data_IF_450137322224
#
_entry.id   IF_450137322224
#
_cell.length_a   1.000
_cell.length_b   1.000
_cell.length_c   1.000
_cell.angle_alpha   90.00
_cell.angle_beta   90.00
_cell.angle_gamma   90.00
#
_symmetry.space_group_name_H-M   'P 1'
#
loop_
_entity.id
_entity.type
_entity.pdbx_description
1 polymer ?
#
# COMPACT_ATOMS: atom_id res chain seq x y z
N UNK A 1 2.35 12.67 1.89
CA UNK A 1 0.84 12.09 2.94
C UNK A 1 -0.32 11.26 3.04
N UNK A 2 -0.28 10.40 3.39
CA UNK A 2 -1.15 9.29 3.26
C UNK A 2 -2.43 9.61 3.26
N UNK A 3 -3.66 9.23 2.41
CA UNK A 3 -5.04 9.78 2.42
C UNK A 3 -5.22 8.51 2.67
N UNK A 4 -5.21 7.45 2.23
CA UNK A 4 -6.24 6.16 2.49
C UNK A 4 -5.13 4.81 2.15
N UNK A 5 -5.82 3.76 3.21
CA UNK A 5 -5.51 2.33 3.22
C UNK A 5 -6.72 1.08 2.66
N UNK A 6 -6.16 0.55 2.00
CA UNK A 6 -7.03 -0.79 1.55
C UNK A 6 -6.10 -1.95 1.28
N UNK A 7 -6.46 -2.26 1.88
CA UNK A 7 -6.38 -3.73 2.36
C UNK A 7 -7.23 -4.77 1.89
N UNK A 8 -6.58 -6.32 1.10
CA UNK A 8 -7.63 -6.83 0.56
C UNK A 8 -7.15 -8.52 1.04
N UNK A 9 -7.72 -9.86 1.50
CA UNK A 9 -7.49 -10.60 1.59
C UNK A 9 -5.72 -10.53 2.28
N UNK A 10 -5.47 -9.87 3.04
CA UNK A 10 -4.12 -9.67 4.36
C UNK A 10 -4.38 -10.08 5.36
N UNK A 11 -3.59 -11.64 5.06
CA UNK A 11 -3.74 -11.75 7.00
C UNK A 11 -4.95 -12.68 7.29
N UNK A 12 -5.29 -11.74 8.47
CA UNK A 12 -6.69 -12.51 8.68
C UNK A 12 -7.82 -11.12 8.49
N UNK A 13 -7.51 -10.38 7.46
CA UNK A 13 -8.28 -8.89 7.16
C UNK A 13 -8.93 -9.70 5.82
N UNK A 14 -10.18 -9.68 5.46
CA UNK A 14 -10.88 -9.68 3.97
C UNK A 14 -10.78 -8.57 3.45
N UNK A 15 -11.38 -7.59 4.04
CA UNK A 15 -11.11 -6.14 3.60
C UNK A 15 -10.94 -5.45 4.47
N UNK A 16 -10.24 -4.26 4.16
CA UNK A 16 -10.51 -2.92 4.92
C UNK A 16 -10.09 -1.65 4.42
N UNK A 17 -11.26 -0.82 4.05
CA UNK A 17 -10.95 0.66 3.63
C UNK A 17 -10.70 1.94 4.75
N UNK A 18 -9.45 2.27 4.98
CA UNK A 18 -9.02 3.14 5.82
C UNK A 18 -9.46 4.46 5.35
N UNK A 19 -9.75 5.55 5.89
CA UNK A 19 -9.49 6.95 5.41
C UNK A 19 -8.63 7.80 6.52
N UNK A 20 -7.48 8.37 6.42
CA UNK A 20 -7.15 9.48 7.32
C UNK A 20 -7.12 10.62 7.07
N UNK A 21 -7.51 11.27 8.14
CA UNK A 21 -7.76 13.25 8.04
C UNK A 21 -6.44 13.84 9.16
N UNK A 22 -6.16 14.03 8.36
CA UNK A 22 -4.89 15.26 9.03
C UNK A 22 -3.77 14.24 9.74
N UNK A 23 -3.36 13.32 8.99
CA UNK A 23 -2.36 12.02 9.23
C UNK A 23 -2.77 11.08 9.97
N UNK A 24 -2.29 10.35 11.09
CA UNK A 24 -1.92 8.95 11.21
C UNK A 24 -2.60 9.01 12.33
N UNK A 25 -3.71 9.90 12.70
CA UNK A 25 -4.44 9.70 14.15
C UNK A 25 -4.99 8.25 14.53
N UNK A 26 -5.55 7.80 12.98
CA UNK A 26 -6.63 6.59 12.98
C UNK A 26 -6.25 5.55 13.97
N UNK A 27 -4.79 5.18 14.14
CA UNK A 27 -4.39 4.17 14.77
C UNK A 27 -4.18 4.35 16.19
N UNK A 28 -4.51 5.15 16.93
CA UNK A 28 -5.01 5.56 18.32
C UNK A 28 -6.21 4.59 18.76
N UNK A 29 -6.01 4.12 19.74
CA UNK A 29 -7.53 3.26 20.24
C UNK A 29 -7.87 2.40 19.32
N UNK A 30 -7.22 1.82 18.40
CA UNK A 30 -7.08 0.35 17.77
C UNK A 30 -6.88 -0.84 18.42
N UNK A 31 -7.48 -1.92 17.97
CA UNK A 31 -6.49 -3.13 19.27
C UNK A 31 -5.57 -2.94 18.63
N UNK A 32 -4.51 -4.07 19.30
CA UNK A 32 -3.05 -4.29 19.12
C UNK A 32 -2.73 -4.95 17.82
N UNK A 33 -3.70 -6.07 17.93
CA UNK A 33 -3.49 -6.99 16.38
C UNK A 33 -4.10 -6.44 14.50
N UNK A 34 -5.14 -5.12 15.33
CA UNK A 34 -5.56 -4.21 14.25
C UNK A 34 -4.27 -3.66 13.76
N UNK A 35 -3.55 -2.81 14.79
CA UNK A 35 -2.66 -1.95 14.10
C UNK A 35 -1.37 -2.69 13.98
N UNK A 36 -1.15 -3.75 14.28
CA UNK A 36 0.27 -4.70 13.91
C UNK A 36 -0.35 -4.86 12.13
N UNK A 37 -1.22 -5.25 11.84
CA UNK A 37 -1.84 -5.63 10.49
C UNK A 37 -1.56 -3.90 9.25
N UNK A 38 -2.07 -2.93 9.85
CA UNK A 38 -2.29 -2.08 9.43
C UNK A 38 -0.59 -1.36 8.66
N UNK A 39 0.16 -1.84 9.77
CA UNK A 39 1.69 -1.14 10.02
C UNK A 39 2.45 -2.28 8.91
N UNK A 40 2.00 -3.72 8.95
CA UNK A 40 2.44 -4.32 7.83
C UNK A 40 2.44 -4.25 6.80
N UNK A 41 0.92 -3.94 6.34
CA UNK A 41 0.46 -3.12 5.06
C UNK A 41 1.11 -1.96 4.52
N UNK A 42 1.68 -1.13 5.30
CA UNK A 42 2.01 -0.15 5.08
C UNK A 42 3.91 -0.72 4.63
N UNK A 43 3.91 -1.13 5.59
CA UNK A 43 5.74 -1.92 5.21
C UNK A 43 5.64 -2.13 3.72
N UNK A 44 4.77 -3.01 3.33
CA UNK A 44 4.66 -3.84 2.40
C UNK A 44 4.64 -2.81 1.50
N UNK A 45 3.97 -2.03 0.89
CA UNK A 45 3.92 -0.67 0.12
C UNK A 45 5.06 0.14 -0.01
N UNK A 46 5.91 0.08 1.41
CA UNK A 46 6.89 0.90 1.60
C UNK A 46 8.26 0.26 0.89
N UNK A 47 8.02 -1.29 0.40
CA UNK A 47 9.29 -1.75 -0.40
C UNK A 47 9.83 -3.01 0.29
N UNK A 48 9.21 -3.26 1.78
CA UNK A 48 9.75 -4.55 2.28
C UNK A 48 9.54 -5.71 1.97
N UNK A 49 10.16 -6.79 2.21
CA UNK A 49 9.69 -7.98 1.48
C UNK A 49 8.63 -8.74 1.35
N UNK A 50 7.95 -9.15 0.42
CA UNK A 50 7.23 -9.84 0.82
C UNK A 50 7.06 -11.13 1.38
N UNK A 51 6.37 -11.46 2.47
CA UNK A 51 6.08 -12.66 2.98
C UNK A 51 4.62 -13.63 2.15
N UNK A 52 4.62 -14.61 2.19
CA UNK A 52 3.53 -14.85 1.48
C UNK A 52 2.48 -15.70 2.56
N UNK A 53 3.31 -15.12 3.87
CA UNK A 53 1.94 -15.59 5.18
C UNK A 53 0.94 -14.78 5.39
N UNK A 54 1.39 -13.53 4.75
CA UNK A 54 0.36 -12.47 4.94
C UNK A 54 -1.23 -12.91 3.50
N UNK A 55 -0.64 -13.90 2.40
CA UNK A 55 -1.80 -14.14 2.48
C UNK A 55 -3.06 -14.50 3.17
N UNK A 56 -4.42 -14.24 3.06
CA UNK A 56 -5.35 -14.82 3.80
C UNK A 56 -5.59 -16.13 3.49
N UNK A 57 -6.26 -17.31 4.29
CA UNK A 57 -6.12 -18.75 4.09
C UNK A 57 -7.16 -18.51 2.87
N UNK A 58 -6.63 -19.65 1.99
CA UNK A 58 -7.91 -19.37 0.65
C UNK A 58 -8.34 -18.62 -0.63
N UNK A 59 -7.26 -17.72 -0.10
CA UNK A 59 -7.34 -16.62 -1.19
C UNK A 59 -5.96 -16.65 -2.36
N UNK A 60 -6.17 -16.05 -3.37
CA UNK A 60 -4.84 -16.36 -4.70
C UNK A 60 -3.79 -15.23 -4.29
N UNK A 61 -4.41 -14.25 -3.68
CA UNK A 61 -3.51 -12.91 -3.40
C UNK A 61 -3.62 -11.78 -2.33
N UNK A 62 -2.65 -11.52 -1.93
CA UNK A 62 -3.06 -10.30 -0.82
C UNK A 62 -2.88 -9.01 -1.80
N UNK A 63 -3.79 -8.41 -1.56
CA UNK A 63 -3.66 -6.66 -1.73
C UNK A 63 -3.38 -5.61 -0.74
N UNK A 64 -2.55 -4.96 -0.92
CA UNK A 64 -1.90 -3.46 -0.09
C UNK A 64 -2.17 -2.44 -0.98
N UNK A 65 -2.52 -1.37 -1.04
CA UNK A 65 -2.67 -0.24 -1.65
C UNK A 65 -3.19 0.81 -0.65
N UNK A 66 -2.14 2.04 -1.26
CA UNK A 66 -2.43 3.56 -0.34
C UNK A 66 -2.30 4.69 -0.97
N UNK A 67 -3.21 5.57 -1.15
CA UNK A 67 -3.37 6.89 -1.96
C UNK A 67 -2.46 7.61 -1.10
N UNK A 68 -1.85 8.62 -1.77
CA UNK A 68 -0.82 9.57 -0.92
C UNK A 68 -0.84 10.45 -1.75
N UNK A 69 -0.83 11.70 -0.87
CA UNK A 69 -1.05 13.14 -1.67
C UNK A 69 0.82 13.52 -1.60
N UNK A 70 1.63 13.76 -2.67
CA UNK A 70 2.60 14.38 -2.52
C UNK A 70 2.81 15.54 -3.23
N UNK A 71 1.57 16.36 -3.43
CA UNK A 71 2.00 18.37 -3.91
C UNK A 71 2.77 17.99 -4.77
N UNK A 72 3.56 19.36 -5.10
CA UNK A 72 4.23 19.37 -6.60
C UNK A 72 5.92 19.30 -6.00
N UNK A 73 6.53 18.23 -6.13
CA UNK A 73 7.73 17.66 -6.09
C UNK A 73 8.47 17.14 -7.40
N UNK A 74 9.68 18.11 -8.31
CA UNK A 74 10.26 17.69 -9.41
C UNK A 74 11.23 16.71 -8.86
N UNK A 75 11.79 16.08 -8.00
CA UNK A 75 12.57 14.96 -8.12
C UNK A 75 11.98 13.84 -8.17
N UNK A 76 10.27 14.11 -7.47
CA UNK A 76 9.79 12.96 -7.50
C UNK A 76 8.97 12.86 -8.92
N UNK A 77 8.82 14.04 -9.65
CA UNK A 77 8.23 13.88 -10.79
C UNK A 77 9.45 13.33 -11.72
N UNK A 78 10.69 13.59 -11.51
CA UNK A 78 11.76 13.09 -12.41
C UNK A 78 11.49 11.93 -12.23
N UNK A 79 11.61 11.35 -10.91
CA UNK A 79 11.63 10.13 -10.60
C UNK A 79 10.70 8.91 -10.95
N UNK A 80 9.54 9.58 -11.25
CA UNK A 80 8.13 8.64 -12.06
C UNK A 80 8.48 8.57 -13.38
N UNK A 81 8.71 9.53 -13.98
CA UNK A 81 8.84 9.61 -15.53
C UNK A 81 10.35 8.76 -16.16
N UNK A 82 11.26 8.21 -15.45
CA UNK A 82 12.13 7.53 -15.13
C UNK A 82 11.12 6.16 -15.33
N UNK A 83 10.50 5.77 -14.58
CA UNK A 83 9.74 4.77 -14.47
C UNK A 83 8.58 4.55 -14.96
N UNK A 84 8.26 5.39 -16.50
CA UNK A 84 7.41 5.14 -16.76
C UNK A 84 5.97 5.92 -16.33
N UNK A 85 6.08 6.38 -15.10
CA UNK A 85 4.86 6.77 -14.59
C UNK A 85 4.17 8.62 -14.79
N UNK A 86 3.00 8.41 -15.25
CA UNK A 86 2.48 9.87 -15.31
C UNK A 86 2.76 10.95 -14.07
N UNK A 87 3.68 11.87 -13.96
CA UNK A 87 3.01 12.72 -12.57
C UNK A 87 1.69 13.19 -12.26
N UNK A 88 1.60 13.15 -11.22
CA UNK A 88 0.25 13.55 -10.87
C UNK A 88 0.45 13.50 -8.99
N UNK A 89 -0.45 14.72 -8.20
CA UNK A 89 -0.28 15.31 -7.10
C UNK A 89 -0.81 14.08 -6.28
N UNK A 90 -1.18 12.67 -6.46
CA UNK A 90 -2.00 12.47 -5.82
C UNK A 90 -1.53 10.53 -6.66
N UNK A 91 -0.46 9.88 -5.33
CA UNK A 91 -0.47 8.67 -6.23
C UNK A 91 -0.72 7.03 -5.44
N UNK A 92 -1.17 6.50 -6.01
CA UNK A 92 -1.98 5.04 -5.92
C UNK A 92 -0.72 4.13 -5.62
N UNK A 93 -0.20 3.73 -4.66
CA UNK A 93 0.94 2.43 -4.31
C UNK A 93 0.06 1.49 -4.27
N UNK A 94 0.27 0.26 -4.57
CA UNK A 94 -0.01 -1.27 -4.89
C UNK A 94 1.05 -1.97 -4.68
N UNK A 95 0.59 -2.79 -3.81
CA UNK A 95 1.59 -4.14 -3.88
C UNK A 95 0.50 -5.48 -3.72
N UNK A 96 0.60 -6.35 -4.72
CA UNK A 96 -0.02 -7.91 -4.69
C UNK A 96 1.46 -8.48 -4.80
N UNK A 97 0.48 -9.76 -3.80
CA UNK A 97 2.07 -10.56 -2.98
C UNK A 97 0.75 -11.77 -3.27
N UNK A 98 1.25 -12.34 -3.83
CA UNK A 98 1.24 -13.93 -4.31
C UNK A 98 1.94 -15.29 -4.18
N UNK A 99 1.92 -16.47 -4.08
CA UNK A 99 2.58 -17.41 -3.28
C UNK A 99 3.98 -17.60 -4.56
N UNK A 100 3.82 -16.86 -5.77
CA UNK A 100 4.86 -16.98 -6.20
C UNK A 100 5.53 -15.91 -6.42
N UNK A 101 5.51 -14.84 -5.79
CA UNK A 101 6.47 -13.30 -5.78
C UNK A 101 5.44 -12.12 -5.54
N UNK A 102 5.72 -11.22 -5.70
CA UNK A 102 5.42 -10.00 -6.00
C UNK A 102 5.01 -9.00 -6.56
N UNK A 103 4.27 -7.97 -6.95
CA UNK A 103 4.36 -6.45 -7.79
C UNK A 103 3.66 -5.68 -7.26
N UNK A 104 4.45 -4.31 -7.95
CA UNK A 104 4.46 -3.21 -7.27
C UNK A 104 3.98 -2.62 -8.14
N UNK A 105 2.85 -1.42 -8.40
CA UNK A 105 2.57 -0.82 -9.19
C UNK A 105 2.57 0.64 -8.39
N UNK A 106 2.38 1.98 -9.34
CA UNK A 106 1.90 3.29 -9.42
C UNK A 106 0.87 3.33 -10.27
N UNK A 107 0.45 3.82 -9.82
CA UNK A 107 -1.12 4.12 -10.70
C UNK A 107 -1.33 3.44 -11.83
N UNK A 108 -1.53 1.90 -11.18
CA UNK A 108 -1.43 1.04 -11.71
C UNK A 108 -0.41 0.49 -12.93
N UNK A 109 0.63 1.06 -12.98
CA UNK A 109 1.82 0.73 -13.20
C UNK A 109 2.62 0.37 -13.08
N UNK A 110 2.68 -1.17 -13.75
CA UNK A 110 3.97 -2.01 -12.71
C UNK A 110 5.37 -1.07 -12.92
N UNK A 111 5.80 -1.35 -11.74
CA UNK A 111 7.37 -1.07 -11.36
C UNK A 111 8.44 -1.77 -10.43
N UNK A 112 9.29 -1.68 -10.35
CA UNK A 112 10.78 -2.34 -9.77
C UNK A 112 10.63 -2.01 -8.42
#
# INVERSE_FOLDING_TARGET
MIRSLYIKDFALIEELDVQFENGLNILTGQTGAGKSIIIGALNMILGERADTDVIRQGADKAISEATIEIGRDEFLADLLEENAVEYSEELILRREIRQKGSRAFINDTPVN
#
